data_IF_909197340847
#
_entry.id   IF_909197340847
#
_cell.length_a   1.000
_cell.length_b   1.000
_cell.length_c   1.000
_cell.angle_alpha   90.00
_cell.angle_beta   90.00
_cell.angle_gamma   90.00
#
_symmetry.space_group_name_H-M   'P 1'
#
loop_
_entity.id
_entity.type
_entity.pdbx_description
1 polymer ?
2 polymer ?
3 polymer ?
4 polymer ?
5 non-polymer ?
6 non-polymer ?
7 non-polymer ?
8 non-polymer ?
9 non-polymer ?
10 water ?
#
loop_
_entity_poly.entity_id
_entity_poly.type
_entity_poly.pdbx_seq_one_letter_code
_entity_poly.pdbx_strand_id
2 'polydeoxyribonucleotide' '(DC)(DG)(DG)(DC)(8OG)(DT)(DA)(DC)(DG)' ?
3 'polydeoxyribonucleotide' '(DC)(DG)(DT)(DA)' ?
4 'polydeoxyribonucleotide' '(DG)(DC)(DC)(DG)' ?
#
# COMPACT_ATOMS: atom_id res chain seq x y z
N UNK A 10 -25.04 -2.83 1.54
CA UNK A 10 -23.61 -2.53 1.32
C UNK A 10 -23.28 -1.09 1.74
N UNK A 11 -22.52 -0.90 2.81
CA UNK A 11 -22.22 0.46 3.28
C UNK A 11 -21.28 1.17 2.33
N UNK A 12 -21.25 2.49 2.43
CA UNK A 12 -20.58 3.27 1.39
C UNK A 12 -19.07 3.36 1.58
N UNK A 13 -18.56 3.21 2.80
CA UNK A 13 -17.14 3.27 3.06
C UNK A 13 -16.52 1.88 3.16
N UNK A 14 -15.30 1.73 2.61
CA UNK A 14 -14.67 0.41 2.65
C UNK A 14 -14.38 -0.07 4.08
N UNK A 15 -14.18 0.85 5.02
CA UNK A 15 -13.89 0.44 6.40
C UNK A 15 -15.11 -0.06 7.16
N UNK A 16 -16.29 -0.02 6.55
CA UNK A 16 -17.54 -0.48 7.13
C UNK A 16 -17.90 -1.90 6.75
N UNK A 17 -17.06 -2.58 5.97
CA UNK A 17 -17.44 -3.89 5.50
C UNK A 17 -16.19 -4.76 5.42
N UNK A 18 -16.31 -6.06 5.66
CA UNK A 18 -15.17 -6.95 5.46
C UNK A 18 -14.81 -7.04 4.00
N UNK A 19 -13.51 -7.00 3.72
CA UNK A 19 -13.01 -7.26 2.37
C UNK A 19 -11.93 -8.32 2.42
N UNK A 20 -12.21 -9.54 1.98
CA UNK A 20 -11.20 -10.59 2.02
C UNK A 20 -10.22 -10.44 0.88
N UNK A 21 -9.11 -11.15 1.00
CA UNK A 21 -8.05 -11.04 0.02
C UNK A 21 -8.48 -11.65 -1.30
N UNK A 22 -9.11 -12.81 -1.23
CA UNK A 22 -9.65 -13.44 -2.42
C UNK A 22 -11.18 -13.41 -2.38
N UNK A 23 -11.79 -13.30 -3.55
CA UNK A 23 -13.20 -12.99 -3.57
C UNK A 23 -13.83 -13.58 -4.84
N UNK A 24 -15.03 -13.08 -5.19
CA UNK A 24 -15.88 -13.71 -6.19
C UNK A 24 -16.10 -12.85 -7.41
N UNK A 25 -15.35 -11.75 -7.55
CA UNK A 25 -15.54 -10.82 -8.67
C UNK A 25 -14.20 -10.32 -9.18
N UNK A 26 -13.23 -11.23 -9.25
CA UNK A 26 -11.83 -10.85 -9.50
C UNK A 26 -11.67 -10.14 -10.84
N UNK A 27 -12.26 -10.70 -11.89
CA UNK A 27 -12.11 -10.11 -13.22
C UNK A 27 -12.73 -8.73 -13.31
N UNK A 28 -13.91 -8.56 -12.71
CA UNK A 28 -14.56 -7.26 -12.73
C UNK A 28 -13.75 -6.24 -11.96
N UNK A 29 -13.26 -6.60 -10.77
CA UNK A 29 -12.52 -5.63 -9.98
C UNK A 29 -11.22 -5.26 -10.68
N UNK A 30 -10.56 -6.22 -11.35
CA UNK A 30 -9.30 -5.90 -12.01
C UNK A 30 -9.53 -4.91 -13.15
N UNK A 31 -10.64 -5.04 -13.87
CA UNK A 31 -10.92 -4.12 -14.96
C UNK A 31 -11.12 -2.71 -14.43
N UNK A 32 -11.92 -2.58 -13.38
CA UNK A 32 -12.14 -1.26 -12.82
C UNK A 32 -10.85 -0.68 -12.26
N UNK A 33 -9.95 -1.51 -11.75
CA UNK A 33 -8.70 -1.00 -11.23
C UNK A 33 -7.74 -0.56 -12.33
N UNK A 34 -7.86 -1.12 -13.55
CA UNK A 34 -7.13 -0.56 -14.69
C UNK A 34 -7.57 0.87 -14.93
N UNK A 35 -8.88 1.10 -14.94
CA UNK A 35 -9.35 2.46 -15.19
C UNK A 35 -8.95 3.40 -14.07
N UNK A 36 -8.89 2.90 -12.84
CA UNK A 36 -8.47 3.75 -11.74
C UNK A 36 -7.02 4.16 -11.91
N UNK A 37 -6.18 3.17 -12.22
CA UNK A 37 -4.76 3.43 -12.42
C UNK A 37 -4.55 4.42 -13.56
N UNK A 38 -5.28 4.27 -14.66
CA UNK A 38 -5.12 5.18 -15.79
C UNK A 38 -5.56 6.60 -15.40
N UNK A 39 -6.64 6.72 -14.64
CA UNK A 39 -7.04 8.03 -14.14
C UNK A 39 -5.93 8.67 -13.32
N UNK A 40 -5.26 7.89 -12.48
CA UNK A 40 -4.17 8.45 -11.69
C UNK A 40 -3.02 8.92 -12.56
N UNK A 41 -2.72 8.19 -13.62
CA UNK A 41 -1.65 8.61 -14.51
C UNK A 41 -1.96 9.95 -15.17
N UNK A 42 -3.24 10.30 -15.29
CA UNK A 42 -3.66 11.56 -15.88
C UNK A 42 -3.93 12.62 -14.82
N UNK A 43 -3.64 12.33 -13.55
CA UNK A 43 -3.89 13.29 -12.50
C UNK A 43 -5.33 13.43 -12.06
N UNK A 44 -6.19 12.49 -12.43
CA UNK A 44 -7.62 12.60 -12.11
C UNK A 44 -7.90 11.78 -10.84
N UNK A 45 -7.58 12.40 -9.69
CA UNK A 45 -7.65 11.72 -8.40
C UNK A 45 -9.08 11.35 -8.02
N UNK A 46 -10.05 12.20 -8.38
CA UNK A 46 -11.44 11.89 -8.09
C UNK A 46 -11.92 10.65 -8.82
N UNK A 47 -11.66 10.58 -10.13
CA UNK A 47 -12.03 9.40 -10.89
C UNK A 47 -11.29 8.16 -10.37
N UNK A 48 -10.01 8.31 -10.06
CA UNK A 48 -9.25 7.19 -9.50
C UNK A 48 -9.95 6.65 -8.27
N UNK A 49 -10.40 7.55 -7.40
CA UNK A 49 -11.03 7.09 -6.17
C UNK A 49 -12.34 6.36 -6.45
N UNK A 50 -13.18 6.91 -7.33
CA UNK A 50 -14.44 6.23 -7.60
C UNK A 50 -14.22 4.85 -8.18
N UNK A 51 -13.29 4.72 -9.14
CA UNK A 51 -13.06 3.41 -9.73
C UNK A 51 -12.46 2.45 -8.70
N UNK A 52 -11.55 2.92 -7.84
CA UNK A 52 -11.01 2.08 -6.76
C UNK A 52 -12.12 1.63 -5.83
N UNK A 53 -12.98 2.57 -5.43
CA UNK A 53 -14.08 2.25 -4.52
C UNK A 53 -15.07 1.27 -5.15
N UNK A 54 -15.41 1.46 -6.42
CA UNK A 54 -16.32 0.53 -7.09
C UNK A 54 -15.70 -0.86 -7.17
N UNK A 55 -14.43 -0.93 -7.51
CA UNK A 55 -13.76 -2.22 -7.51
C UNK A 55 -13.83 -2.86 -6.14
N UNK A 56 -13.58 -2.08 -5.10
CA UNK A 56 -13.55 -2.61 -3.74
C UNK A 56 -14.93 -3.13 -3.32
N UNK A 57 -15.99 -2.46 -3.75
CA UNK A 57 -17.35 -2.93 -3.45
C UNK A 57 -17.53 -4.34 -3.98
N UNK A 58 -17.07 -4.59 -5.20
CA UNK A 58 -17.21 -5.93 -5.75
C UNK A 58 -16.42 -6.96 -4.98
N UNK A 59 -15.25 -6.58 -4.47
CA UNK A 59 -14.48 -7.50 -3.65
C UNK A 59 -15.23 -7.94 -2.38
N UNK A 60 -16.14 -7.09 -1.88
CA UNK A 60 -16.84 -7.33 -0.62
C UNK A 60 -18.13 -8.10 -0.82
N UNK A 61 -18.52 -8.38 -2.05
CA UNK A 61 -19.77 -9.08 -2.29
C UNK A 61 -19.61 -10.55 -1.96
N UNK A 62 -20.71 -11.22 -1.59
CA UNK A 62 -20.63 -12.60 -1.14
C UNK A 62 -20.68 -13.61 -2.27
N UNK A 63 -20.86 -13.18 -3.52
CA UNK A 63 -20.98 -14.10 -4.64
C UNK A 63 -20.74 -13.32 -5.92
N UNK A 64 -20.60 -14.01 -7.07
CA UNK A 64 -20.33 -13.29 -8.32
C UNK A 64 -21.51 -12.45 -8.82
N UNK A 65 -21.18 -11.25 -9.35
CA UNK A 65 -22.15 -10.51 -10.14
C UNK A 65 -22.30 -11.21 -11.50
N UNK A 66 -23.54 -11.61 -11.81
CA UNK A 66 -23.86 -12.23 -13.08
C UNK A 66 -24.78 -11.40 -13.97
N UNK A 67 -25.51 -10.47 -13.38
CA UNK A 67 -26.48 -9.67 -14.12
C UNK A 67 -26.37 -8.22 -13.67
N UNK A 68 -26.67 -7.33 -14.60
CA UNK A 68 -26.53 -5.90 -14.33
C UNK A 68 -27.41 -5.46 -13.18
N UNK A 69 -28.59 -6.05 -13.05
CA UNK A 69 -29.50 -5.63 -11.98
C UNK A 69 -28.89 -5.80 -10.60
N UNK A 70 -27.92 -6.69 -10.44
CA UNK A 70 -27.27 -6.86 -9.14
C UNK A 70 -26.42 -5.66 -8.73
N UNK A 71 -26.16 -4.72 -9.64
CA UNK A 71 -25.46 -3.49 -9.26
C UNK A 71 -26.38 -2.43 -8.71
N UNK A 72 -27.69 -2.58 -8.90
CA UNK A 72 -28.62 -1.56 -8.41
C UNK A 72 -28.49 -1.43 -6.91
N UNK A 73 -28.39 -0.20 -6.45
CA UNK A 73 -28.24 0.05 -5.04
C UNK A 73 -26.83 -0.10 -4.49
N UNK A 74 -25.87 -0.56 -5.29
CA UNK A 74 -24.51 -0.67 -4.77
C UNK A 74 -23.82 0.69 -4.80
N UNK A 75 -23.16 1.09 -3.73
CA UNK A 75 -22.50 2.39 -3.74
C UNK A 75 -21.34 2.41 -4.72
N UNK A 76 -21.14 3.56 -5.33
CA UNK A 76 -20.04 3.90 -6.24
C UNK A 76 -20.22 3.28 -7.61
N UNK A 77 -21.39 2.73 -7.91
CA UNK A 77 -21.73 2.29 -9.26
C UNK A 77 -22.73 3.24 -9.87
N UNK A 78 -22.25 4.03 -10.83
CA UNK A 78 -23.10 4.86 -11.66
C UNK A 78 -22.99 4.44 -13.10
N UNK A 79 -23.20 5.40 -14.00
CA UNK A 79 -23.31 5.04 -15.41
C UNK A 79 -22.02 4.43 -15.93
N UNK A 80 -20.87 5.00 -15.58
CA UNK A 80 -19.61 4.56 -16.17
C UNK A 80 -19.19 3.19 -15.65
N UNK A 81 -19.10 3.02 -14.33
CA UNK A 81 -18.68 1.73 -13.79
C UNK A 81 -19.67 0.64 -14.14
N UNK A 82 -20.97 0.96 -14.21
CA UNK A 82 -21.97 -0.05 -14.56
C UNK A 82 -21.81 -0.49 -16.01
N UNK A 83 -21.48 0.45 -16.89
CA UNK A 83 -21.28 0.10 -18.30
C UNK A 83 -20.07 -0.80 -18.47
N UNK A 84 -18.99 -0.53 -17.72
CA UNK A 84 -17.82 -1.41 -17.76
C UNK A 84 -18.22 -2.83 -17.39
N UNK A 85 -18.95 -2.97 -16.28
CA UNK A 85 -19.38 -4.30 -15.84
C UNK A 85 -20.29 -4.94 -16.87
N UNK A 86 -21.23 -4.15 -17.41
CA UNK A 86 -22.17 -4.66 -18.41
C UNK A 86 -21.42 -5.27 -19.59
N UNK A 87 -20.41 -4.57 -20.08
CA UNK A 87 -19.67 -5.07 -21.22
C UNK A 87 -18.89 -6.32 -20.88
N UNK A 88 -18.30 -6.37 -19.68
CA UNK A 88 -17.59 -7.59 -19.31
C UNK A 88 -18.55 -8.77 -19.19
N UNK A 89 -19.75 -8.53 -18.66
CA UNK A 89 -20.71 -9.63 -18.49
C UNK A 89 -21.22 -10.11 -19.83
N UNK A 90 -21.43 -9.18 -20.76
CA UNK A 90 -22.04 -9.45 -22.05
C UNK A 90 -21.03 -10.00 -23.07
N UNK A 91 -19.77 -9.56 -23.02
CA UNK A 91 -18.78 -9.88 -24.04
C UNK A 91 -17.44 -10.39 -23.51
N UNK A 92 -17.23 -10.42 -22.19
CA UNK A 92 -15.97 -10.87 -21.64
C UNK A 92 -14.84 -9.86 -21.68
N UNK A 93 -15.06 -8.70 -22.29
CA UNK A 93 -14.05 -7.66 -22.42
C UNK A 93 -14.78 -6.33 -22.44
N UNK A 94 -14.12 -5.30 -21.95
CA UNK A 94 -14.59 -3.93 -22.01
C UNK A 94 -13.67 -3.15 -22.94
N UNK A 95 -14.24 -2.58 -24.00
CA UNK A 95 -13.41 -1.95 -25.03
C UNK A 95 -12.58 -0.81 -24.46
N UNK A 96 -13.16 -0.01 -23.56
CA UNK A 96 -12.40 1.09 -22.96
C UNK A 96 -11.21 0.57 -22.18
N UNK A 97 -11.41 -0.51 -21.42
CA UNK A 97 -10.34 -1.10 -20.63
C UNK A 97 -9.26 -1.64 -21.53
N UNK A 98 -9.64 -2.32 -22.61
CA UNK A 98 -8.65 -2.87 -23.52
C UNK A 98 -7.89 -1.77 -24.25
N UNK A 99 -8.57 -0.69 -24.63
CA UNK A 99 -7.89 0.44 -25.23
C UNK A 99 -6.85 1.03 -24.29
N UNK A 100 -7.19 1.18 -23.01
CA UNK A 100 -6.22 1.65 -22.04
C UNK A 100 -5.03 0.71 -21.98
N UNK A 101 -5.29 -0.60 -21.86
CA UNK A 101 -4.23 -1.59 -21.71
C UNK A 101 -3.18 -1.50 -22.82
N UNK A 102 -3.61 -1.38 -24.06
CA UNK A 102 -2.64 -1.40 -25.15
C UNK A 102 -2.10 -0.02 -25.48
N UNK A 103 -2.53 1.03 -24.77
CA UNK A 103 -2.09 2.37 -25.13
C UNK A 103 -0.65 2.59 -24.69
N UNK A 104 0.09 3.32 -25.54
CA UNK A 104 1.49 3.62 -25.24
C UNK A 104 1.59 4.43 -23.95
N UNK A 105 0.66 5.36 -23.76
CA UNK A 105 0.66 6.18 -22.55
C UNK A 105 0.55 5.32 -21.30
N UNK A 106 -0.44 4.42 -21.27
CA UNK A 106 -0.65 3.61 -20.08
C UNK A 106 0.56 2.71 -19.83
N UNK A 107 1.03 2.01 -20.86
CA UNK A 107 2.12 1.06 -20.66
C UNK A 107 3.39 1.75 -20.20
N UNK A 108 3.68 2.93 -20.73
CA UNK A 108 4.92 3.61 -20.34
C UNK A 108 4.79 4.24 -18.97
N UNK A 109 3.63 4.82 -18.65
CA UNK A 109 3.47 5.40 -17.32
C UNK A 109 3.49 4.30 -16.25
N UNK A 110 2.90 3.15 -16.54
CA UNK A 110 3.00 2.01 -15.63
C UNK A 110 4.46 1.60 -15.45
N UNK A 111 5.19 1.42 -16.57
CA UNK A 111 6.59 1.02 -16.49
C UNK A 111 7.38 2.02 -15.64
N UNK A 112 7.23 3.30 -15.92
CA UNK A 112 8.05 4.31 -15.25
C UNK A 112 7.65 4.47 -13.78
N UNK A 113 6.36 4.53 -13.47
CA UNK A 113 5.97 4.72 -12.06
C UNK A 113 6.28 3.50 -11.20
N UNK A 114 6.47 2.32 -11.81
CA UNK A 114 6.90 1.13 -11.09
C UNK A 114 8.32 1.23 -10.59
N UNK A 115 9.13 2.15 -11.14
CA UNK A 115 10.51 2.33 -10.70
C UNK A 115 10.50 2.97 -9.33
N UNK A 116 11.29 2.43 -8.41
CA UNK A 116 11.49 3.03 -7.11
C UNK A 116 12.21 4.38 -7.28
N UNK A 117 11.58 5.46 -6.81
CA UNK A 117 12.10 6.81 -6.98
C UNK A 117 11.41 7.61 -8.08
N UNK A 118 10.48 7.00 -8.82
CA UNK A 118 9.75 7.65 -9.89
C UNK A 118 8.26 7.63 -9.55
N UNK A 119 7.65 8.83 -9.50
CA UNK A 119 6.22 8.94 -9.37
C UNK A 119 5.56 9.42 -10.65
N UNK A 120 4.25 9.70 -10.54
CA UNK A 120 3.48 10.09 -11.72
C UNK A 120 4.08 11.34 -12.36
N UNK A 121 4.43 12.33 -11.55
CA UNK A 121 4.88 13.59 -12.14
C UNK A 121 6.19 13.40 -12.90
N UNK A 122 7.10 12.59 -12.37
CA UNK A 122 8.35 12.37 -13.06
C UNK A 122 8.14 11.54 -14.33
N UNK A 123 7.37 10.46 -14.20
CA UNK A 123 7.03 9.61 -15.35
C UNK A 123 6.42 10.43 -16.47
N UNK A 124 5.48 11.31 -16.11
CA UNK A 124 4.80 12.11 -17.11
C UNK A 124 5.76 13.05 -17.83
N UNK A 125 6.67 13.68 -17.09
CA UNK A 125 7.62 14.59 -17.73
C UNK A 125 8.55 13.82 -18.66
N UNK A 126 9.02 12.64 -18.25
CA UNK A 126 9.81 11.80 -19.13
C UNK A 126 9.00 11.38 -20.36
N UNK A 127 7.73 11.00 -20.17
CA UNK A 127 6.87 10.62 -21.29
C UNK A 127 6.79 11.75 -22.31
N UNK A 128 6.55 12.97 -21.82
CA UNK A 128 6.41 14.12 -22.73
C UNK A 128 7.73 14.44 -23.41
N UNK A 129 8.86 14.12 -22.78
CA UNK A 129 10.16 14.29 -23.41
C UNK A 129 10.45 13.23 -24.47
N UNK A 130 9.59 12.24 -24.64
CA UNK A 130 9.77 11.21 -25.62
C UNK A 130 10.37 9.93 -25.11
N UNK A 131 10.66 9.83 -23.81
CA UNK A 131 11.25 8.62 -23.26
C UNK A 131 10.20 7.53 -23.13
N UNK A 132 10.60 6.28 -23.40
CA UNK A 132 9.66 5.16 -23.43
C UNK A 132 10.13 3.90 -22.73
N UNK A 133 11.44 3.66 -22.60
CA UNK A 133 11.93 2.39 -22.09
C UNK A 133 12.91 2.63 -20.95
N UNK A 134 13.16 1.57 -20.18
CA UNK A 134 14.15 1.68 -19.10
C UNK A 134 15.52 2.01 -19.67
N UNK A 135 15.85 1.42 -20.82
CA UNK A 135 17.14 1.73 -21.43
C UNK A 135 17.20 3.18 -21.90
N UNK A 136 16.08 3.75 -22.36
CA UNK A 136 16.05 5.19 -22.57
C UNK A 136 16.50 5.95 -21.33
N UNK A 137 16.09 5.50 -20.14
CA UNK A 137 16.47 6.20 -18.92
C UNK A 137 17.94 5.93 -18.60
N UNK A 138 18.38 4.69 -18.81
CA UNK A 138 19.76 4.37 -18.48
C UNK A 138 20.74 5.14 -19.36
N UNK A 139 20.33 5.49 -20.58
CA UNK A 139 21.20 6.22 -21.51
C UNK A 139 21.42 7.67 -21.10
N UNK A 140 20.52 8.25 -20.32
CA UNK A 140 20.60 9.65 -19.90
C UNK A 140 20.69 9.72 -18.37
N UNK A 141 21.72 9.11 -17.78
CA UNK A 141 21.77 9.02 -16.32
C UNK A 141 21.98 10.36 -15.64
N UNK A 142 22.28 11.42 -16.39
CA UNK A 142 22.36 12.75 -15.82
C UNK A 142 21.03 13.20 -15.26
N UNK A 143 19.92 12.71 -15.82
CA UNK A 143 18.59 13.12 -15.40
C UNK A 143 18.04 12.27 -14.26
N UNK A 144 18.89 11.54 -13.53
CA UNK A 144 18.41 10.61 -12.50
C UNK A 144 18.94 10.96 -11.13
N UNK A 145 18.09 10.81 -10.13
CA UNK A 145 18.53 10.93 -8.76
C UNK A 145 19.23 9.66 -8.34
N UNK A 146 19.99 9.74 -7.24
CA UNK A 146 20.61 8.55 -6.69
C UNK A 146 19.55 7.49 -6.40
N UNK A 147 18.38 7.90 -5.89
CA UNK A 147 17.32 6.96 -5.59
C UNK A 147 16.84 6.26 -6.85
N UNK A 148 16.65 7.04 -7.92
CA UNK A 148 16.20 6.49 -9.19
C UNK A 148 17.29 5.62 -9.80
N UNK A 149 18.55 6.00 -9.64
CA UNK A 149 19.62 5.14 -10.15
C UNK A 149 19.55 3.77 -9.51
N UNK A 150 19.35 3.73 -8.19
CA UNK A 150 19.23 2.46 -7.48
C UNK A 150 17.99 1.70 -7.93
N UNK A 151 16.87 2.39 -8.01
CA UNK A 151 15.64 1.76 -8.50
C UNK A 151 15.79 1.15 -9.87
N UNK A 152 16.54 1.81 -10.75
CA UNK A 152 16.71 1.28 -12.10
C UNK A 152 17.72 0.14 -12.13
N UNK A 153 18.82 0.25 -11.36
CA UNK A 153 19.77 -0.85 -11.29
C UNK A 153 19.11 -2.11 -10.80
N UNK A 154 18.26 -1.97 -9.79
CA UNK A 154 17.65 -3.12 -9.12
C UNK A 154 16.28 -3.46 -9.67
N UNK A 155 15.89 -2.84 -10.79
CA UNK A 155 14.49 -2.92 -11.20
C UNK A 155 14.06 -4.36 -11.47
N UNK A 156 14.93 -5.17 -12.09
CA UNK A 156 14.55 -6.54 -12.43
C UNK A 156 14.27 -7.32 -11.15
N UNK A 157 15.16 -7.27 -10.16
CA UNK A 157 14.88 -7.98 -8.91
C UNK A 157 13.64 -7.45 -8.23
N UNK A 158 13.46 -6.13 -8.23
CA UNK A 158 12.33 -5.55 -7.53
C UNK A 158 11.00 -5.85 -8.22
N UNK A 159 11.05 -6.32 -9.46
CA UNK A 159 9.86 -6.70 -10.18
C UNK A 159 9.45 -8.14 -9.89
N UNK A 160 10.28 -8.89 -9.20
CA UNK A 160 10.04 -10.28 -8.80
C UNK A 160 9.28 -10.30 -7.49
N UNK A 161 8.12 -10.96 -7.38
CA UNK A 161 7.38 -10.94 -6.12
C UNK A 161 8.21 -11.44 -4.95
N UNK A 162 8.08 -10.72 -3.83
CA UNK A 162 8.61 -11.19 -2.56
C UNK A 162 7.70 -12.29 -2.07
N UNK A 163 8.27 -13.41 -1.64
CA UNK A 163 7.47 -14.54 -1.21
C UNK A 163 7.37 -14.53 0.32
N UNK A 164 6.23 -15.04 0.82
CA UNK A 164 6.05 -15.15 2.26
C UNK A 164 7.19 -15.97 2.83
N UNK A 165 7.70 -16.91 2.05
CA UNK A 165 8.83 -17.68 2.53
C UNK A 165 10.10 -16.84 2.64
N UNK A 166 10.20 -15.71 1.91
CA UNK A 166 11.33 -14.79 2.06
C UNK A 166 11.22 -13.92 3.31
N UNK A 167 10.00 -13.70 3.78
CA UNK A 167 9.75 -12.70 4.80
C UNK A 167 10.36 -13.13 6.13
N UNK A 168 10.27 -14.41 6.44
CA UNK A 168 10.76 -14.89 7.73
C UNK A 168 12.26 -14.71 7.86
N UNK A 169 13.00 -14.94 6.77
CA UNK A 169 14.45 -14.74 6.82
C UNK A 169 14.79 -13.27 7.02
N UNK A 170 14.08 -12.37 6.33
CA UNK A 170 14.32 -10.94 6.52
C UNK A 170 13.97 -10.51 7.94
N UNK A 171 12.90 -11.07 8.50
CA UNK A 171 12.52 -10.62 9.83
C UNK A 171 13.56 -11.00 10.87
N UNK A 172 14.15 -12.19 10.74
CA UNK A 172 15.18 -12.59 11.70
C UNK A 172 16.38 -11.66 11.62
N UNK A 173 16.74 -11.26 10.41
CA UNK A 173 17.89 -10.40 10.20
C UNK A 173 17.63 -9.02 10.82
N UNK A 174 16.43 -8.48 10.61
CA UNK A 174 16.08 -7.18 11.16
C UNK A 174 16.03 -7.25 12.69
N UNK A 175 15.49 -8.34 13.23
CA UNK A 175 15.43 -8.48 14.67
C UNK A 175 16.81 -8.52 15.31
N UNK A 176 17.78 -9.15 14.63
CA UNK A 176 19.13 -9.21 15.14
C UNK A 176 19.71 -7.80 15.26
N UNK A 177 19.56 -6.98 14.21
CA UNK A 177 20.12 -5.64 14.26
C UNK A 177 19.37 -4.79 15.28
N UNK A 178 18.05 -4.93 15.31
CA UNK A 178 17.23 -4.17 16.26
C UNK A 178 17.59 -4.52 17.70
N UNK A 179 17.85 -5.80 17.97
CA UNK A 179 18.20 -6.22 19.32
C UNK A 179 19.53 -5.69 19.81
N UNK A 180 20.48 -5.48 18.89
CA UNK A 180 21.75 -4.87 19.27
C UNK A 180 21.59 -3.37 19.41
N UNK A 181 20.75 -2.79 18.57
CA UNK A 181 20.56 -1.34 18.61
C UNK A 181 19.84 -0.95 19.90
N UNK A 182 18.90 -1.76 20.34
CA UNK A 182 18.10 -1.46 21.52
C UNK A 182 17.49 -2.72 22.08
N UNK A 183 18.12 -3.36 23.06
CA UNK A 183 17.55 -4.54 23.68
C UNK A 183 16.12 -4.29 24.16
N UNK A 184 15.26 -5.26 23.87
CA UNK A 184 13.87 -5.16 24.20
C UNK A 184 13.00 -4.62 23.09
N UNK A 185 13.60 -4.05 22.05
CA UNK A 185 12.79 -3.51 20.97
C UNK A 185 12.23 -4.67 20.18
N UNK A 186 11.04 -4.46 19.61
CA UNK A 186 10.30 -5.52 18.91
C UNK A 186 10.12 -5.14 17.44
N UNK A 187 9.92 -6.17 16.63
CA UNK A 187 9.71 -6.03 15.19
C UNK A 187 8.41 -6.71 14.85
N UNK A 188 7.48 -5.97 14.23
CA UNK A 188 6.18 -6.50 13.84
C UNK A 188 6.03 -6.43 12.32
N UNK A 189 5.66 -7.55 11.71
CA UNK A 189 5.35 -7.57 10.28
C UNK A 189 4.05 -6.84 10.02
N UNK A 190 4.09 -5.88 9.10
CA UNK A 190 2.87 -5.13 8.75
C UNK A 190 2.61 -5.25 7.25
N UNK A 191 1.99 -4.24 6.65
CA UNK A 191 1.72 -4.23 5.24
C UNK A 191 0.93 -5.44 4.75
N UNK A 192 1.11 -5.74 3.47
CA UNK A 192 0.26 -6.73 2.81
C UNK A 192 0.38 -8.12 3.40
N UNK A 193 1.59 -8.50 3.84
CA UNK A 193 1.73 -9.83 4.43
C UNK A 193 0.91 -9.97 5.70
N UNK A 194 0.77 -8.91 6.48
CA UNK A 194 -0.07 -9.04 7.68
C UNK A 194 -1.56 -9.24 7.32
N UNK A 195 -1.98 -8.74 6.16
CA UNK A 195 -3.34 -8.96 5.64
C UNK A 195 -3.53 -10.32 5.00
N UNK A 196 -2.52 -11.19 5.01
CA UNK A 196 -2.63 -12.52 4.47
C UNK A 196 -2.05 -12.72 3.08
N UNK A 197 -1.51 -11.68 2.47
CA UNK A 197 -0.96 -11.83 1.12
C UNK A 197 0.16 -12.87 1.12
N UNK A 198 0.20 -13.66 0.05
CA UNK A 198 1.26 -14.65 -0.07
C UNK A 198 2.48 -14.11 -0.80
N UNK A 199 2.33 -12.98 -1.47
CA UNK A 199 3.39 -12.31 -2.19
C UNK A 199 3.31 -10.82 -1.90
N UNK A 200 4.38 -10.10 -2.22
CA UNK A 200 4.36 -8.66 -2.06
C UNK A 200 5.42 -8.00 -2.90
N UNK A 201 5.31 -6.66 -2.98
CA UNK A 201 6.30 -5.84 -3.65
C UNK A 201 7.43 -5.48 -2.71
N UNK A 202 7.21 -5.63 -1.43
CA UNK A 202 8.21 -5.31 -0.42
C UNK A 202 7.82 -6.02 0.86
N UNK A 203 8.62 -5.80 1.91
CA UNK A 203 8.28 -6.24 3.25
C UNK A 203 8.26 -4.99 4.12
N UNK A 204 7.22 -4.86 4.95
CA UNK A 204 6.99 -3.70 5.79
C UNK A 204 7.06 -4.12 7.26
N UNK A 205 7.93 -3.47 8.03
CA UNK A 205 8.11 -3.77 9.45
C UNK A 205 7.91 -2.54 10.31
N UNK A 206 7.28 -2.73 11.46
CA UNK A 206 7.05 -1.69 12.45
C UNK A 206 7.81 -2.06 13.71
N UNK A 207 8.60 -1.13 14.21
CA UNK A 207 9.52 -1.35 15.34
C UNK A 207 9.09 -0.44 16.49
N UNK A 208 9.07 -0.98 17.72
CA UNK A 208 8.79 -0.15 18.89
C UNK A 208 9.57 -0.73 20.07
N UNK A 209 9.34 -0.14 21.25
CA UNK A 209 9.93 -0.60 22.49
C UNK A 209 8.90 -0.40 23.59
N UNK A 210 8.79 -1.34 24.53
CA UNK A 210 7.69 -1.24 25.53
C UNK A 210 7.84 -0.09 26.50
N UNK A 211 9.00 0.52 26.62
CA UNK A 211 9.21 1.67 27.49
C UNK A 211 9.16 2.94 26.66
N UNK A 212 8.08 3.70 26.83
CA UNK A 212 7.88 4.95 26.09
C UNK A 212 9.11 5.83 26.14
N UNK A 213 9.55 6.23 24.97
CA UNK A 213 10.70 7.09 24.79
C UNK A 213 11.98 6.35 24.46
N UNK A 214 12.07 5.07 24.81
CA UNK A 214 13.31 4.35 24.53
C UNK A 214 13.53 4.20 23.04
N UNK A 215 12.49 4.37 22.22
CA UNK A 215 12.64 4.20 20.77
C UNK A 215 13.24 5.42 20.09
N UNK A 216 13.38 6.52 20.81
CA UNK A 216 13.93 7.72 20.22
C UNK A 216 15.34 7.43 19.70
N UNK A 217 15.62 7.88 18.47
CA UNK A 217 16.93 7.70 17.86
C UNK A 217 17.25 6.30 17.42
N UNK A 218 16.25 5.41 17.38
CA UNK A 218 16.52 4.00 17.13
C UNK A 218 16.88 3.71 15.67
N UNK A 219 16.16 4.30 14.73
CA UNK A 219 16.33 3.83 13.36
C UNK A 219 17.73 4.05 12.79
N UNK A 220 18.40 5.17 13.04
CA UNK A 220 19.80 5.27 12.59
C UNK A 220 20.67 4.16 13.12
N UNK A 221 20.47 3.79 14.39
CA UNK A 221 21.26 2.72 14.98
C UNK A 221 20.97 1.39 14.31
N UNK A 222 19.72 1.16 13.94
CA UNK A 222 19.37 -0.06 13.23
C UNK A 222 20.01 -0.06 11.85
N UNK A 223 19.88 1.06 11.14
CA UNK A 223 20.38 1.11 9.77
C UNK A 223 21.89 0.96 9.73
N UNK A 224 22.60 1.59 10.67
CA UNK A 224 24.06 1.46 10.70
C UNK A 224 24.48 0.01 10.88
N UNK A 225 23.75 -0.73 11.71
CA UNK A 225 24.10 -2.12 11.97
C UNK A 225 23.79 -3.01 10.77
N UNK A 226 22.65 -2.81 10.13
CA UNK A 226 22.36 -3.57 8.92
C UNK A 226 23.39 -3.28 7.85
N UNK A 227 23.80 -2.02 7.72
CA UNK A 227 24.80 -1.65 6.71
C UNK A 227 26.13 -2.32 7.00
N UNK A 228 26.49 -2.42 8.28
CA UNK A 228 27.75 -3.06 8.65
C UNK A 228 27.75 -4.55 8.37
N UNK A 229 26.58 -5.19 8.41
CA UNK A 229 26.44 -6.59 8.03
C UNK A 229 26.39 -6.78 6.51
N UNK A 230 26.52 -5.72 5.72
CA UNK A 230 26.54 -5.83 4.27
C UNK A 230 25.21 -6.13 3.65
N UNK A 231 24.12 -5.87 4.37
CA UNK A 231 22.79 -6.26 3.91
C UNK A 231 22.05 -5.14 3.19
N UNK A 232 22.59 -3.93 3.17
CA UNK A 232 21.88 -2.77 2.65
C UNK A 232 22.49 -2.44 1.30
N UNK A 233 21.69 -2.62 0.25
CA UNK A 233 22.13 -2.21 -1.08
C UNK A 233 21.83 -0.74 -1.34
N UNK A 234 20.80 -0.21 -0.69
CA UNK A 234 20.43 1.19 -0.83
C UNK A 234 19.65 1.64 0.40
N UNK A 235 20.01 2.79 0.97
CA UNK A 235 19.07 3.54 1.78
C UNK A 235 19.42 5.01 1.69
N UNK A 236 18.54 5.83 2.21
CA UNK A 236 18.72 7.28 2.18
C UNK A 236 19.58 7.74 3.33
N UNK A 256 18.73 11.90 11.91
CA UNK A 256 17.53 11.47 12.61
C UNK A 256 16.39 11.17 11.63
N UNK A 257 15.69 10.05 11.85
CA UNK A 257 14.56 9.69 11.01
C UNK A 257 13.79 8.56 11.69
N UNK A 258 12.52 8.37 11.25
CA UNK A 258 11.67 7.31 11.78
C UNK A 258 11.08 6.38 10.73
N UNK A 259 11.27 6.67 9.44
CA UNK A 259 10.89 5.77 8.36
C UNK A 259 12.11 5.60 7.47
N UNK A 260 12.35 4.36 7.03
CA UNK A 260 13.43 4.06 6.12
C UNK A 260 12.90 3.22 4.97
N UNK A 261 13.18 3.63 3.71
CA UNK A 261 12.77 2.86 2.53
C UNK A 261 14.03 2.34 1.88
N UNK A 262 14.32 1.06 2.04
CA UNK A 262 15.62 0.59 1.61
C UNK A 262 15.49 -0.63 0.72
N UNK A 263 16.64 -0.99 0.15
CA UNK A 263 16.77 -2.18 -0.67
C UNK A 263 17.78 -3.04 0.06
N UNK A 264 17.37 -4.26 0.37
CA UNK A 264 18.12 -5.23 1.14
C UNK A 264 18.67 -6.28 0.21
N UNK A 265 19.84 -6.79 0.59
CA UNK A 265 20.39 -7.99 -0.01
C UNK A 265 19.84 -9.23 0.70
N UNK A 266 19.01 -9.99 0.01
CA UNK A 266 18.43 -11.21 0.56
C UNK A 266 19.11 -12.45 -0.01
N UNK A 267 19.75 -13.26 0.82
CA UNK A 267 20.38 -14.50 0.34
C UNK A 267 19.40 -15.40 -0.42
N UNK A 268 19.92 -16.04 -1.46
CA UNK A 268 19.23 -16.99 -2.31
C UNK A 268 20.16 -18.18 -2.49
N UNK A 269 19.63 -19.35 -2.92
CA UNK A 269 20.51 -20.49 -3.19
C UNK A 269 21.65 -20.11 -4.12
N UNK A 270 22.89 -20.12 -3.59
CA UNK A 270 24.05 -19.82 -4.40
C UNK A 270 24.17 -18.39 -4.87
N UNK A 271 23.35 -17.49 -4.34
CA UNK A 271 23.40 -16.09 -4.78
C UNK A 271 22.54 -15.24 -3.84
N UNK A 272 21.89 -14.21 -4.38
CA UNK A 272 21.04 -13.33 -3.59
C UNK A 272 20.16 -12.54 -4.54
N UNK A 273 19.18 -11.82 -3.97
CA UNK A 273 18.37 -10.91 -4.77
C UNK A 273 18.05 -9.68 -3.95
N UNK A 274 17.84 -8.58 -4.65
CA UNK A 274 17.48 -7.32 -4.01
C UNK A 274 16.00 -7.35 -3.66
N UNK A 275 15.68 -6.87 -2.45
CA UNK A 275 14.30 -6.82 -1.96
C UNK A 275 14.06 -5.47 -1.31
N UNK A 276 12.93 -4.85 -1.62
CA UNK A 276 12.52 -3.65 -0.94
C UNK A 276 12.01 -3.97 0.48
N UNK A 277 12.53 -3.21 1.44
CA UNK A 277 12.13 -3.34 2.85
C UNK A 277 11.88 -1.95 3.40
N UNK A 278 10.75 -1.79 4.10
CA UNK A 278 10.39 -0.55 4.75
C UNK A 278 10.41 -0.76 6.25
N UNK A 279 11.07 0.13 6.95
CA UNK A 279 11.15 0.11 8.41
C UNK A 279 10.56 1.37 8.96
N UNK A 280 9.73 1.24 9.98
CA UNK A 280 9.14 2.39 10.64
C UNK A 280 9.26 2.17 12.13
N UNK A 281 9.55 3.25 12.85
CA UNK A 281 9.64 3.23 14.30
C UNK A 281 8.49 4.07 14.84
N UNK A 282 7.86 3.59 15.90
CA UNK A 282 6.83 4.33 16.59
C UNK A 282 6.97 4.16 18.09
N UNK A 283 6.67 5.18 18.89
CA UNK A 283 6.59 4.96 20.34
C UNK A 283 5.42 4.06 20.67
N UNK A 284 5.54 3.33 21.78
CA UNK A 284 4.53 2.32 22.09
C UNK A 284 3.16 2.97 22.27
N UNK A 285 3.11 4.22 22.74
CA UNK A 285 1.82 4.92 22.86
C UNK A 285 1.11 5.04 21.52
N UNK A 286 1.86 5.13 20.42
CA UNK A 286 1.29 5.30 19.09
C UNK A 286 1.22 3.99 18.34
N UNK A 287 1.75 2.91 18.90
CA UNK A 287 1.88 1.65 18.18
C UNK A 287 0.57 1.18 17.56
N UNK A 288 -0.58 1.21 18.25
CA UNK A 288 -1.82 0.77 17.60
C UNK A 288 -2.17 1.57 16.37
N UNK A 289 -1.92 2.88 16.41
CA UNK A 289 -2.21 3.74 15.25
C UNK A 289 -1.26 3.43 14.12
N UNK A 290 0.00 3.14 14.44
CA UNK A 290 0.97 2.88 13.39
C UNK A 290 0.73 1.51 12.78
N UNK A 291 0.42 0.54 13.63
CA UNK A 291 0.05 -0.79 13.16
C UNK A 291 -1.15 -0.73 12.23
N UNK A 292 -2.21 -0.02 12.64
CA UNK A 292 -3.39 0.14 11.80
C UNK A 292 -3.03 0.81 10.48
N UNK A 293 -2.29 1.93 10.56
CA UNK A 293 -1.94 2.67 9.36
C UNK A 293 -1.06 1.89 8.40
N UNK A 294 -0.08 1.18 8.91
CA UNK A 294 0.85 0.48 8.05
C UNK A 294 0.39 -0.91 7.63
N UNK A 295 -0.73 -1.39 8.18
CA UNK A 295 -1.27 -2.68 7.74
C UNK A 295 -2.17 -2.54 6.51
N UNK A 296 -2.73 -1.37 6.28
CA UNK A 296 -3.44 -1.10 5.04
C UNK A 296 -4.79 -1.81 4.98
N UNK A 297 -5.30 -2.10 3.78
CA UNK A 297 -4.73 -1.68 2.51
C UNK A 297 -4.68 -0.15 2.39
N UNK A 298 -3.99 0.35 1.37
CA UNK A 298 -3.96 1.79 1.13
C UNK A 298 -5.36 2.37 1.02
N UNK A 299 -6.21 1.75 0.20
CA UNK A 299 -7.58 2.26 0.07
C UNK A 299 -8.32 2.15 1.39
N UNK A 300 -8.11 1.05 2.14
CA UNK A 300 -8.78 0.92 3.44
C UNK A 300 -8.43 2.08 4.34
N UNK A 301 -7.14 2.49 4.37
CA UNK A 301 -6.74 3.58 5.26
C UNK A 301 -7.30 4.92 4.80
N UNK A 302 -7.28 5.19 3.49
CA UNK A 302 -7.88 6.42 3.00
C UNK A 302 -9.34 6.49 3.37
N UNK A 303 -10.04 5.36 3.21
CA UNK A 303 -11.46 5.29 3.52
C UNK A 303 -11.71 5.46 5.02
N UNK A 304 -10.85 4.84 5.83
CA UNK A 304 -10.95 4.95 7.27
C UNK A 304 -10.72 6.38 7.74
N UNK A 305 -9.72 7.05 7.17
CA UNK A 305 -9.45 8.43 7.57
C UNK A 305 -10.54 9.37 7.06
N UNK A 306 -11.08 9.07 5.87
CA UNK A 306 -12.19 9.85 5.34
C UNK A 306 -13.43 9.68 6.23
N UNK A 307 -13.70 8.43 6.63
CA UNK A 307 -14.83 8.14 7.51
C UNK A 307 -14.68 8.84 8.85
N UNK A 308 -13.50 8.72 9.46
CA UNK A 308 -13.24 9.36 10.73
C UNK A 308 -13.58 10.84 10.67
N UNK A 309 -13.05 11.55 9.67
CA UNK A 309 -13.20 13.00 9.61
C UNK A 309 -14.63 13.38 9.25
N UNK A 310 -15.19 12.76 8.22
CA UNK A 310 -16.46 13.21 7.65
C UNK A 310 -17.65 12.71 8.45
N UNK A 311 -17.60 11.49 8.97
CA UNK A 311 -18.73 10.95 9.73
C UNK A 311 -18.60 11.16 11.23
N UNK A 312 -17.37 11.18 11.78
CA UNK A 312 -17.17 11.27 13.21
C UNK A 312 -16.50 12.56 13.67
N UNK A 313 -16.05 13.41 12.76
CA UNK A 313 -15.41 14.65 13.16
C UNK A 313 -14.08 14.50 13.86
N UNK A 314 -13.42 13.37 13.66
CA UNK A 314 -12.13 13.06 14.29
C UNK A 314 -11.07 12.92 13.20
N UNK A 315 -9.83 13.32 13.52
CA UNK A 315 -8.74 13.32 12.55
C UNK A 315 -7.79 12.17 12.85
N UNK A 316 -7.69 11.23 11.93
CA UNK A 316 -6.91 10.01 12.10
C UNK A 316 -5.62 10.03 11.28
N UNK A 317 -4.51 9.62 11.89
CA UNK A 317 -3.31 9.36 11.12
C UNK A 317 -2.55 8.24 11.81
N UNK A 318 -1.32 7.98 11.35
CA UNK A 318 -0.57 6.85 11.89
C UNK A 318 0.05 7.14 13.24
N UNK A 319 -0.17 8.34 13.78
CA UNK A 319 0.30 8.73 15.11
C UNK A 319 -0.82 8.80 16.15
N UNK A 320 -2.08 8.90 15.75
CA UNK A 320 -3.11 9.16 16.74
C UNK A 320 -4.42 9.53 16.11
N UNK A 321 -5.38 9.81 17.00
CA UNK A 321 -6.76 10.14 16.62
C UNK A 321 -7.14 11.36 17.44
N UNK A 322 -7.40 12.47 16.74
CA UNK A 322 -7.52 13.79 17.37
C UNK A 322 -8.97 14.25 17.32
N UNK A 323 -9.47 14.71 18.47
CA UNK A 323 -10.75 15.39 18.54
C UNK A 323 -10.49 16.88 18.46
N UNK A 324 -10.82 17.56 17.35
CA UNK A 324 -10.45 18.96 17.18
C UNK A 324 -11.34 19.92 17.94
N UNK A 325 -12.47 19.46 18.47
CA UNK A 325 -13.29 20.28 19.35
C UNK A 325 -12.71 20.33 20.76
N UNK A 326 -12.49 19.16 21.38
CA UNK A 326 -11.86 19.10 22.69
C UNK A 326 -10.35 19.34 22.64
N UNK A 327 -9.75 19.28 21.47
CA UNK A 327 -8.29 19.38 21.32
C UNK A 327 -7.61 18.31 22.17
N UNK A 328 -8.09 17.07 22.03
CA UNK A 328 -7.55 15.93 22.76
C UNK A 328 -7.28 14.76 21.83
N UNK A 329 -6.33 13.91 22.23
CA UNK A 329 -5.98 12.69 21.51
C UNK A 329 -6.53 11.48 22.24
N UNK A 330 -7.10 10.56 21.47
CA UNK A 330 -7.60 9.31 22.04
C UNK A 330 -6.42 8.41 22.37
N UNK A 331 -6.41 7.86 23.58
CA UNK A 331 -5.41 6.86 23.92
C UNK A 331 -5.95 5.53 23.39
N UNK A 332 -5.11 4.80 22.71
CA UNK A 332 -5.51 3.47 22.27
C UNK A 332 -4.45 2.50 22.70
N UNK A 333 -4.89 1.32 23.17
CA UNK A 333 -3.99 0.26 23.52
C UNK A 333 -4.01 -0.86 22.52
N UNK A 334 -4.90 -0.79 21.53
CA UNK A 334 -5.05 -1.83 20.53
C UNK A 334 -5.76 -1.26 19.30
N UNK A 335 -5.62 -1.96 18.19
CA UNK A 335 -6.46 -1.67 17.03
C UNK A 335 -7.93 -1.78 17.37
N UNK A 336 -8.32 -2.79 18.17
CA UNK A 336 -9.70 -2.91 18.60
C UNK A 336 -10.19 -1.61 19.24
N UNK A 337 -9.35 -0.97 20.09
CA UNK A 337 -9.73 0.32 20.68
C UNK A 337 -10.09 1.33 19.62
N UNK A 338 -9.29 1.39 18.55
CA UNK A 338 -9.47 2.43 17.53
C UNK A 338 -10.78 2.22 16.79
N UNK A 339 -11.06 0.96 16.38
CA UNK A 339 -12.36 0.69 15.75
C UNK A 339 -13.50 1.06 16.68
N UNK A 340 -13.40 0.71 17.97
CA UNK A 340 -14.48 1.08 18.88
C UNK A 340 -14.64 2.60 18.99
N UNK A 341 -13.52 3.33 19.10
CA UNK A 341 -13.56 4.79 19.15
C UNK A 341 -14.38 5.36 18.00
N UNK A 342 -14.16 4.83 16.79
CA UNK A 342 -14.78 5.29 15.56
C UNK A 342 -16.17 4.70 15.32
N UNK A 343 -16.68 3.90 16.25
CA UNK A 343 -18.01 3.34 16.07
C UNK A 343 -18.12 2.30 14.96
N UNK A 344 -17.04 1.57 14.69
CA UNK A 344 -16.98 0.59 13.60
C UNK A 344 -16.81 -0.80 14.17
N UNK A 345 -17.44 -1.79 13.55
CA UNK A 345 -17.15 -3.16 13.91
C UNK A 345 -15.70 -3.49 13.58
N UNK A 346 -15.05 -4.22 14.48
CA UNK A 346 -13.65 -4.57 14.28
C UNK A 346 -13.51 -5.45 13.05
N UNK A 347 -12.46 -5.18 12.27
CA UNK A 347 -12.07 -5.98 11.13
C UNK A 347 -10.65 -6.46 11.35
N UNK A 348 -10.38 -7.76 11.37
CA UNK A 348 -9.01 -8.21 11.44
C UNK A 348 -8.28 -7.85 10.16
N UNK A 349 -6.94 -7.90 10.16
CA UNK A 349 -6.19 -7.46 8.98
C UNK A 349 -6.58 -8.16 7.68
N UNK A 350 -6.93 -9.44 7.78
CA UNK A 350 -7.27 -10.19 6.58
C UNK A 350 -8.60 -9.76 5.99
N UNK A 351 -9.40 -8.94 6.68
CA UNK A 351 -10.62 -8.36 6.14
C UNK A 351 -10.49 -6.88 5.81
N UNK A 352 -9.25 -6.38 5.71
CA UNK A 352 -8.98 -5.00 5.33
C UNK A 352 -8.41 -4.91 3.93
N UNK A 353 -8.65 -5.92 3.10
CA UNK A 353 -8.11 -5.98 1.75
C UNK A 353 -8.98 -5.22 0.76
N UNK A 354 -9.27 -3.98 1.11
CA UNK A 354 -10.13 -3.14 0.29
C UNK A 354 -9.41 -2.78 -0.98
X LIG E 1 2.97 -0.80 0.69
X LIG E 1 1.25 -3.27 0.71
X LIG E 1 2.57 -4.59 -1.44
X LIG E 1 3.26 0.16 -0.45
X LIG E 1 -0.17 -3.20 1.22
X LIG E 1 2.37 -3.82 -2.76
X LIG E 1 4.17 -1.59 1.13
X LIG E 1 2.21 -3.78 1.76
X LIG E 1 3.76 -4.09 -0.67
X LIG E 1 1.70 -1.76 0.14
X LIG E 1 1.26 -4.23 -0.53
X LIG E 1 2.53 -6.07 -1.63
X LIG E 1 2.46 0.06 1.90
X LIG E 1 2.33 -0.57 3.14
X LIG E 1 1.19 0.03 3.87
X LIG E 1 1.43 1.45 4.03
X LIG E 1 -0.11 -0.01 3.13
X LIG E 1 -0.77 -1.28 3.24
X LIG E 1 -0.87 1.10 3.84
X LIG E 1 -1.20 0.67 5.13
X LIG E 1 0.23 2.14 4.01
X LIG E 1 0.25 3.02 2.85
X LIG E 1 0.99 2.90 1.72
X LIG E 1 0.75 3.83 0.84
X LIG E 1 -0.21 4.58 1.47
X LIG E 1 -0.88 5.69 1.04
X LIG E 1 -0.60 6.20 -0.17
X LIG E 1 -1.80 6.18 1.91
X LIG E 1 -2.03 5.59 3.10
X LIG E 1 -1.46 4.50 3.63
X LIG E 1 -0.57 4.08 2.70
X LIG F 1 6.14 -0.65 1.89
X LIG G 1 4.27 -3.74 1.41
X LIG H 1 7.75 4.60 -8.22
X LIG I 1 0.35 9.27 8.99
X LIG J 1 2.51 9.84 21.50
X LIG K 1 -3.11 -3.68 18.29
X LIG L 1 -1.36 -13.17 -4.71
X LIG L 1 -1.35 -12.56 -3.01
X LIG L 1 -0.03 -12.01 -2.73
X LIG L 1 -2.34 -11.50 -2.88
X LIG L 1 -1.63 -13.67 -2.11
#
# INVERSE_FOLDING_TARGET
GSAAASPAWMPAYACQRPTPLTHHNTGLSEALEILAEAAGFEGSEGRLLTFCRAASVLKALPSPVTTLSQLQGLPHFGEHSSRVVQELLEHGVCEEVERVRRSERYQTMKLFTQIFGVGVKTADRWYREGLRTLDDLREQPQKLTQQQKAGLQHHQDLSTPVLRSDVDALQQVVEEAVGQALPGATVTLTGGFRRGKLQGHDVDFLITHPKEGQEAGLLPRVMCRLQDQGLILYHQHQHSCCESPTRLAQQSHMDAFERSFCIFRLPQPGSWKAVRVDLVVAPVSQFPFALLGWTGSKLFQRELRRFSRKEKGLWLNSHGLFDPEQKTFFQAASEEDIFRHLGLEYLPPEQRNA
ZAN PA PB PG O1A O1B O1G O2A O2B O2G N3A O3B O3G O5' C5' C4' O4' C3' O3' C2' O2' C1' N9 C8 N7 C5 C6 N6 N1 C2 N3 C4
MG MG
MG MG
NA NA
CL CL
CL CL
CL CL
EPE C10 S O1S O2S O3S
#
